data_IF_980128870900
#
_entry.id   IF_980128870900
#
_cell.length_a   1.000
_cell.length_b   1.000
_cell.length_c   1.000
_cell.angle_alpha   90.00
_cell.angle_beta   90.00
_cell.angle_gamma   90.00
#
_symmetry.space_group_name_H-M   'P 1'
#
loop_
_entity.id
_entity.type
_entity.pdbx_description
1 polymer ?
#
# COMPACT_ATOMS: atom_id res chain seq x y z
N UNK A 1 9.21 -11.46 18.63
CA UNK A 1 8.95 -11.00 17.32
C UNK A 1 8.45 -9.44 17.65
N UNK A 2 9.70 -8.08 17.44
CA UNK A 2 9.19 -6.57 17.51
C UNK A 2 8.52 -6.62 16.73
N UNK A 3 7.15 -5.94 16.79
CA UNK A 3 6.16 -5.75 15.58
C UNK A 3 6.96 -4.19 15.40
N UNK A 4 7.58 -4.56 14.16
CA UNK A 4 7.83 -3.03 13.26
C UNK A 4 6.63 -2.68 13.10
N UNK A 5 5.67 -1.66 14.18
CA UNK A 5 4.57 -0.81 13.89
C UNK A 5 5.26 0.58 13.55
N UNK A 6 4.54 0.98 11.87
CA UNK A 6 4.74 2.03 11.52
C UNK A 6 4.05 2.97 12.41
N UNK A 7 5.24 3.93 12.97
CA UNK A 7 4.77 5.30 13.56
C UNK A 7 3.49 5.86 12.67
N UNK A 8 2.71 6.37 13.91
CA UNK A 8 1.61 6.66 13.46
C UNK A 8 1.46 7.89 12.08
N UNK A 9 2.40 8.65 12.19
CA UNK A 9 2.88 9.61 11.04
C UNK A 9 2.68 8.54 9.82
N UNK A 10 3.89 7.26 9.85
CA UNK A 10 3.57 6.88 8.70
C UNK A 10 2.60 6.12 7.82
N UNK A 11 1.95 6.14 8.99
CA UNK A 11 0.32 5.39 9.06
C UNK A 11 -0.22 5.85 8.36
N UNK A 12 -0.90 7.07 8.63
CA UNK A 12 -1.64 8.23 8.27
C UNK A 12 -0.81 8.81 6.97
N UNK A 13 0.07 8.65 6.44
CA UNK A 13 0.81 8.94 5.48
C UNK A 13 0.54 8.07 4.15
N UNK A 14 0.22 6.59 4.45
CA UNK A 14 0.38 5.42 3.66
C UNK A 14 -1.45 5.36 3.84
N UNK A 15 -2.22 5.59 4.34
CA UNK A 15 -3.37 5.14 4.11
C UNK A 15 -3.85 6.62 3.32
N UNK A 16 -3.57 7.81 3.62
CA UNK A 16 -3.35 8.94 2.62
C UNK A 16 -3.48 8.47 1.43
N UNK A 17 -2.06 7.86 0.97
CA UNK A 17 -1.74 7.36 -0.35
C UNK A 17 -2.45 6.87 -0.83
N UNK A 18 -3.22 5.51 -0.28
CA UNK A 18 -3.93 4.75 -0.77
C UNK A 18 -5.22 5.31 -0.76
N UNK A 19 -5.54 5.76 -0.15
CA UNK A 19 -7.06 6.56 -0.68
C UNK A 19 -7.02 7.69 -1.91
N UNK A 20 -6.19 8.35 -1.97
CA UNK A 20 -5.57 9.27 -3.22
C UNK A 20 -5.79 8.78 -4.02
N UNK A 21 -4.69 7.43 -4.08
CA UNK A 21 -4.68 6.41 -5.36
C UNK A 21 -6.53 5.58 -5.58
N UNK A 22 -7.16 5.72 -4.72
CA UNK A 22 -8.24 4.81 -5.02
C UNK A 22 -9.49 5.99 -5.40
N UNK A 23 -9.21 7.31 -5.19
CA UNK A 23 -10.00 8.43 -5.24
C UNK A 23 -10.07 8.69 -6.96
N UNK A 24 -8.23 8.59 -7.61
CA UNK A 24 -7.96 8.66 -8.82
C UNK A 24 -8.51 7.32 -9.63
N UNK A 25 -8.09 6.30 -9.60
CA UNK A 25 -9.13 5.01 -9.93
C UNK A 25 -10.03 4.68 -10.10
N UNK A 26 -11.42 5.52 -9.25
CA UNK A 26 -12.94 5.29 -9.07
C UNK A 26 -13.25 6.49 -10.19
N UNK A 27 -12.18 7.73 -10.28
CA UNK A 27 -12.69 8.77 -10.97
C UNK A 27 -12.35 8.62 -12.75
N UNK A 28 -11.51 7.57 -13.14
CA UNK A 28 -10.78 7.20 -14.33
C UNK A 28 -11.95 5.73 -14.32
N UNK A 29 -12.99 5.26 -13.62
CA UNK A 29 -14.08 4.70 -13.79
C UNK A 29 -13.05 2.63 -13.35
N UNK A 30 -12.10 2.64 -13.15
CA UNK A 30 -11.77 1.88 -12.32
C UNK A 30 -11.99 0.92 -11.13
N UNK A 31 -12.09 -0.44 -10.87
CA UNK A 31 -12.37 -1.03 -10.09
C UNK A 31 -12.19 -0.81 -8.56
N UNK A 32 -11.91 -0.41 -7.56
CA UNK A 32 -11.59 -0.36 -6.33
C UNK A 32 -11.70 -1.32 -5.52
N UNK A 33 -11.85 -2.34 -5.52
CA UNK A 33 -11.82 -3.60 -4.86
C UNK A 33 -10.66 -3.69 -4.10
N UNK A 34 -10.63 -4.16 -2.44
CA UNK A 34 -9.56 -4.04 -1.92
C UNK A 34 -8.73 -5.57 -2.41
N UNK A 35 -9.40 -6.35 -2.83
CA UNK A 35 -8.78 -7.29 -3.37
C UNK A 35 -7.76 -7.12 -4.77
N UNK A 36 -8.31 -6.23 -5.98
CA UNK A 36 -7.23 -5.90 -7.02
C UNK A 36 -6.14 -4.28 -5.94
N UNK A 37 -6.52 -4.09 -5.58
CA UNK A 37 -5.26 -2.65 -4.82
C UNK A 37 -4.56 -3.68 -4.05
N UNK A 38 -4.96 -4.46 -3.06
CA UNK A 38 -3.77 -5.76 -2.82
C UNK A 38 -2.84 -6.41 -3.72
N UNK A 39 -3.77 -6.82 -4.66
CA UNK A 39 -2.84 -7.42 -5.95
C UNK A 39 -1.99 -6.32 -6.56
N UNK A 40 -2.57 -5.13 -6.42
CA UNK A 40 -2.03 -3.95 -7.51
C UNK A 40 -0.38 -3.50 -6.30
N UNK A 41 -0.91 -3.60 -5.26
CA UNK A 41 0.36 -3.25 -4.02
C UNK A 41 1.31 -4.33 -4.11
N UNK A 42 1.03 -5.56 -4.18
CA UNK A 42 1.89 -6.86 -4.13
C UNK A 42 2.67 -7.17 -5.18
N UNK A 43 2.20 -6.46 -6.78
CA UNK A 43 2.81 -6.35 -7.74
C UNK A 43 3.96 -5.47 -7.96
N UNK A 44 3.22 -3.85 -7.44
CA UNK A 44 4.85 -2.82 -7.31
C UNK A 44 5.58 -3.28 -6.41
N UNK A 45 5.27 -4.09 -5.66
CA UNK A 45 6.43 -4.60 -4.29
C UNK A 45 7.31 -5.35 -5.05
N UNK A 46 7.05 -6.30 -5.75
CA UNK A 46 7.64 -7.31 -6.66
C UNK A 46 8.48 -6.78 -7.77
N UNK A 47 8.04 -5.37 -8.62
CA UNK A 47 8.81 -5.28 -9.35
C UNK A 47 10.16 -4.10 -8.88
N UNK A 48 9.52 -3.63 -7.62
CA UNK A 48 10.45 -2.79 -7.26
C UNK A 48 11.17 -3.53 -6.09
N UNK A 49 11.35 -4.67 -6.20
CA UNK A 49 12.38 -5.69 -5.12
C UNK A 49 13.74 -5.48 -5.45
N UNK A 50 14.12 -4.76 -6.02
CA UNK A 50 15.25 -3.83 -6.02
C UNK A 50 15.74 -2.73 -5.77
N UNK A 51 14.59 -2.10 -4.84
CA UNK A 51 14.64 -0.89 -4.65
C UNK A 51 14.92 -0.67 -3.22
N UNK A 52 14.93 0.12 -2.18
CA UNK A 52 15.37 0.63 -1.15
C UNK A 52 14.32 -0.21 0.02
N UNK A 53 15.02 -0.91 0.64
CA UNK A 53 14.31 -1.04 1.80
C UNK A 53 13.47 -0.83 2.47
N UNK A 54 13.08 0.46 2.80
CA UNK A 54 11.71 1.29 3.32
C UNK A 54 10.96 1.26 2.80
N UNK A 55 11.23 1.62 1.29
CA UNK A 55 10.39 1.45 0.19
C UNK A 55 9.04 -0.08 0.38
N UNK A 56 10.12 -0.95 0.63
CA UNK A 56 9.39 -2.54 0.34
C UNK A 56 8.72 -2.96 1.99
N UNK A 57 9.47 -2.18 2.91
CA UNK A 57 8.37 -2.19 4.34
C UNK A 57 7.24 -1.60 4.11
N UNK A 58 7.12 -0.24 3.48
CA UNK A 58 6.09 0.64 3.14
C UNK A 58 5.20 0.20 2.24
N UNK A 59 5.31 -0.62 1.23
CA UNK A 59 4.16 -1.39 0.51
C UNK A 59 3.96 -2.71 1.13
N UNK A 60 4.86 -2.86 2.14
CA UNK A 60 4.76 -4.46 2.78
C UNK A 60 3.06 -3.65 3.78
N UNK A 61 3.20 -2.47 4.47
CA UNK A 61 2.51 -2.47 5.66
C UNK A 61 1.03 -1.44 4.81
N UNK A 62 1.05 -1.30 3.64
CA UNK A 62 0.51 -0.43 2.86
C UNK A 62 -0.75 -1.72 2.49
N UNK A 63 0.09 -3.21 2.35
CA UNK A 63 -0.97 -4.90 1.74
C UNK A 63 -1.37 -5.40 3.30
N UNK A 64 -0.79 -5.25 4.13
CA UNK A 64 -1.92 -5.29 5.43
C UNK A 64 -2.38 -4.20 6.04
N UNK A 65 -2.67 -3.25 5.18
CA UNK A 65 -3.73 -2.13 5.62
C UNK A 65 -5.09 -2.76 4.65
N UNK A 66 -4.68 -3.20 3.39
CA UNK A 66 -5.80 -3.29 2.91
C UNK A 66 -6.03 -4.53 2.69
N UNK A 67 -5.77 -5.47 3.63
CA UNK A 67 -6.02 -6.96 3.62
C UNK A 67 -5.40 -7.08 4.65
N UNK A 68 -5.86 -7.29 6.05
CA UNK A 68 -5.90 -7.29 7.23
C UNK A 68 -6.03 -8.41 7.70
#
# INVERSE_FOLDING_TARGET
>A
MKRDILNEDDYDEVCRVIGDAVIVLSECGHETRREEIARLLQRTRHHRAHDERDEQRMLEHAIRLVRP
#
